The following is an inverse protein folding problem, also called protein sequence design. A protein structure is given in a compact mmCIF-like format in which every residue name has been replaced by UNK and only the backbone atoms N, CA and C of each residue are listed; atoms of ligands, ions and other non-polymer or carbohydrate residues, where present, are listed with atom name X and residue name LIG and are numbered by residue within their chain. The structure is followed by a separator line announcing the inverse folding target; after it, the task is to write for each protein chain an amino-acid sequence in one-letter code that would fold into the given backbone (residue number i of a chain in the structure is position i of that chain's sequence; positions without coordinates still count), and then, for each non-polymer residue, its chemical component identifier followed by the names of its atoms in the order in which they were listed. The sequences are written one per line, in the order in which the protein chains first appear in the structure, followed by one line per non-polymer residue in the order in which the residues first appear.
data_IF_089228897919
#
_entry.id   IF_089228897919
#
_cell.length_a   1.000
_cell.length_b   1.000
_cell.length_c   1.000
_cell.angle_alpha   90.00
_cell.angle_beta   90.00
_cell.angle_gamma   90.00
#
_symmetry.space_group_name_H-M   'P 1'
#
loop_
_entity.id
_entity.type
_entity.pdbx_description
1 polymer ?
#
# COMPACT_ATOMS: atom_id res chain seq x y z
N UNK A 1 10.02 -20.90 11.32
CA UNK A 1 10.83 -20.15 11.99
C UNK A 1 9.90 -18.78 12.03
N UNK A 2 9.34 -18.30 13.42
CA UNK A 2 8.86 -16.73 13.53
C UNK A 2 10.19 -15.99 13.10
N UNK A 3 9.65 -14.57 13.26
CA UNK A 3 10.04 -13.61 12.96
C UNK A 3 11.28 -13.19 14.02
N UNK A 4 10.05 -13.43 15.15
CA UNK A 4 10.60 -13.34 16.32
C UNK A 4 12.11 -14.03 17.00
N UNK A 5 12.16 -15.12 16.16
CA UNK A 5 13.35 -15.97 16.13
C UNK A 5 14.77 -15.87 15.45
N UNK A 6 14.01 -14.65 14.36
CA UNK A 6 15.30 -14.88 12.96
C UNK A 6 15.80 -13.08 13.52
N UNK A 7 15.15 -12.26 14.20
CA UNK A 7 15.46 -11.12 14.66
C UNK A 7 15.93 -10.54 16.05
N UNK A 8 15.49 -11.72 17.09
CA UNK A 8 16.42 -11.35 18.38
C UNK A 8 15.12 -10.29 19.19
N UNK A 9 14.06 -10.10 18.67
CA UNK A 9 12.53 -9.71 19.36
C UNK A 9 11.86 -9.96 19.75
N UNK A 10 12.20 -9.85 21.70
CA UNK A 10 10.83 -9.91 22.52
C UNK A 10 9.20 -10.46 21.85
N UNK A 11 9.02 -11.56 21.83
CA UNK A 11 7.44 -12.12 21.94
C UNK A 11 6.45 -11.30 21.98
N UNK A 12 6.30 -10.22 23.25
CA UNK A 12 5.30 -9.44 23.47
C UNK A 12 5.29 -8.03 22.77
N UNK A 13 6.59 -7.46 21.76
CA UNK A 13 6.14 -6.46 20.61
C UNK A 13 5.79 -7.23 19.38
N UNK A 14 6.70 -8.39 19.01
CA UNK A 14 6.32 -9.05 17.54
C UNK A 14 4.85 -9.28 17.87
N UNK A 15 4.66 -9.96 18.49
CA UNK A 15 2.80 -10.55 19.23
C UNK A 15 1.89 -9.60 18.91
N UNK A 16 2.20 -8.02 19.26
CA UNK A 16 1.41 -6.90 19.40
C UNK A 16 1.21 -6.16 18.23
N UNK A 17 2.91 -5.89 17.46
CA UNK A 17 2.81 -4.81 16.77
C UNK A 17 2.77 -5.54 15.25
N UNK A 18 2.77 -6.47 14.74
CA UNK A 18 3.33 -7.18 13.25
C UNK A 18 1.62 -7.79 13.35
N UNK A 19 0.95 -7.90 13.70
CA UNK A 19 -0.80 -8.04 13.99
C UNK A 19 -1.24 -6.77 13.63
N UNK A 20 -1.20 -5.57 14.03
CA UNK A 20 -1.09 -4.82 14.37
C UNK A 20 -0.54 -3.62 13.13
N UNK A 21 0.19 -4.18 12.85
CA UNK A 21 1.19 -3.35 11.47
C UNK A 21 0.61 -3.44 10.26
N UNK A 22 0.27 -5.09 9.96
CA UNK A 22 -0.67 -5.77 8.85
C UNK A 22 -1.52 -5.33 8.35
N UNK A 23 -2.74 -4.86 9.68
CA UNK A 23 -4.25 -3.81 8.91
C UNK A 23 -3.82 -2.59 8.26
N UNK A 24 -2.84 -1.74 10.01
CA UNK A 24 -2.85 -0.38 9.17
C UNK A 24 -1.71 0.00 8.67
N UNK A 25 -0.67 -0.75 8.46
CA UNK A 25 0.73 -0.38 7.51
C UNK A 25 -0.25 -0.68 6.68
N UNK A 26 -0.73 -0.01 5.46
CA UNK A 26 -0.48 -0.32 4.28
C UNK A 26 -0.21 0.40 2.87
N UNK A 27 1.33 1.36 3.26
CA UNK A 27 1.94 1.64 2.83
C UNK A 27 2.03 0.91 0.95
N UNK A 28 2.10 0.16 0.96
CA UNK A 28 2.22 -0.59 -0.23
C UNK A 28 1.20 -0.52 -1.05
N UNK A 29 -0.09 -0.55 -0.38
CA UNK A 29 -1.13 -0.02 -1.16
C UNK A 29 -1.39 1.54 -1.45
N UNK A 30 -0.69 1.98 -0.54
CA UNK A 30 -1.06 3.71 -1.11
C UNK A 30 -0.19 4.29 -2.23
N UNK A 31 1.26 3.61 -2.51
CA UNK A 31 2.09 3.98 -3.42
C UNK A 31 1.47 3.53 -4.74
N UNK A 32 0.66 2.24 -4.93
CA UNK A 32 0.49 1.18 -5.68
C UNK A 32 -1.02 2.32 -6.47
N UNK A 33 -1.57 2.45 -5.42
CA UNK A 33 -2.82 3.72 -5.85
C UNK A 33 -2.64 5.01 -6.73
N UNK A 34 -1.42 5.44 -6.06
CA UNK A 34 -1.10 7.10 -6.40
C UNK A 34 -0.65 6.69 -7.52
N UNK A 35 0.70 5.67 -8.02
CA UNK A 35 1.02 5.73 -9.34
C UNK A 35 -0.22 4.96 -10.18
N UNK A 36 -0.85 4.09 -9.91
CA UNK A 36 -1.87 3.75 -10.94
C UNK A 36 -3.17 4.99 -11.51
N UNK A 37 -3.71 5.64 -10.63
CA UNK A 37 -4.30 7.10 -10.71
C UNK A 37 -3.03 8.06 -11.62
N UNK A 38 -2.06 8.06 -11.34
CA UNK A 38 -0.72 9.14 -11.81
C UNK A 38 -1.04 8.16 -13.98
N UNK A 39 -1.12 6.50 -13.99
CA UNK A 39 -0.76 6.17 -14.76
C UNK A 39 -2.01 6.33 -15.89
N UNK A 40 -3.44 5.93 -15.44
CA UNK A 40 -4.46 6.56 -15.86
C UNK A 40 -4.88 8.05 -16.43
N UNK A 41 -4.38 8.93 -15.61
CA UNK A 41 -4.25 10.31 -15.52
C UNK A 41 -3.39 10.62 -16.95
N UNK A 42 -2.60 10.36 -17.16
CA UNK A 42 -1.52 10.43 -17.79
C UNK A 42 -2.21 9.69 -19.56
N UNK A 43 -2.73 8.44 -19.21
CA UNK A 43 -3.12 7.97 -20.57
C UNK A 43 -4.38 8.78 -21.28
N UNK A 44 -5.09 9.54 -20.10
CA UNK A 44 -5.85 9.98 -20.55
C UNK A 44 -5.65 11.52 -20.85
N UNK A 45 -4.44 11.97 -20.87
CA UNK A 45 -3.66 13.46 -21.00
C UNK A 45 -4.23 14.25 -20.40
N UNK A 46 -4.70 13.75 -18.88
CA UNK A 46 -4.55 14.97 -18.18
C UNK A 46 -3.71 14.71 -17.16
N UNK A 47 -3.10 16.32 -17.01
CA UNK A 47 -1.77 16.29 -16.27
C UNK A 47 -2.07 17.01 -14.65
N UNK A 48 -1.70 16.11 -13.37
CA UNK A 48 -1.34 16.82 -12.14
C UNK A 48 -1.01 18.02 -11.77
N UNK A 49 -0.86 18.94 -11.56
CA UNK A 49 -0.48 19.72 -10.88
C UNK A 49 0.42 20.07 -9.55
N UNK A 50 1.56 20.15 -8.67
CA UNK A 50 2.37 19.63 -8.05
C UNK A 50 1.07 19.36 -6.81
N UNK A 51 0.56 20.62 -6.55
CA UNK A 51 -0.38 20.34 -5.27
C UNK A 51 -1.33 19.66 -5.56
N UNK A 52 -1.80 19.20 -6.59
CA UNK A 52 -2.55 18.11 -6.89
C UNK A 52 -2.50 17.07 -6.75
N UNK A 53 -0.74 16.34 -7.14
CA UNK A 53 0.14 15.72 -6.70
C UNK A 53 -0.25 14.95 -5.21
N UNK A 54 0.37 16.41 -4.06
CA UNK A 54 0.49 16.05 -2.95
C UNK A 54 -0.79 15.90 -2.25
N UNK A 55 -1.94 16.58 -3.13
CA UNK A 55 -3.39 16.37 -2.34
C UNK A 55 -3.79 14.85 -2.48
N UNK A 56 -3.91 14.02 -3.58
CA UNK A 56 -4.09 13.04 -3.82
C UNK A 56 -3.11 11.99 -3.39
N UNK A 57 -1.66 12.19 -2.78
CA UNK A 57 -0.90 11.31 -2.23
C UNK A 57 -1.64 11.49 -0.84
N UNK A 58 -2.12 12.29 -0.06
CA UNK A 58 -2.26 12.40 1.08
C UNK A 58 -3.70 11.64 1.10
N UNK A 59 -4.98 12.53 -0.05
CA UNK A 59 -5.89 11.33 0.43
C UNK A 59 -5.79 10.14 0.04
N UNK A 60 -5.58 9.43 -0.83
CA UNK A 60 -5.04 7.91 -1.10
C UNK A 60 -4.69 7.36 0.10
N UNK A 61 -2.99 7.65 0.70
CA UNK A 61 -2.69 7.36 2.25
C UNK A 61 -3.68 7.48 2.81
N UNK A 62 -4.37 8.18 3.58
CA UNK A 62 -5.67 8.00 4.58
C UNK A 62 -6.29 7.18 3.99
N UNK A 63 -7.10 7.28 3.14
CA UNK A 63 -8.21 6.37 2.32
C UNK A 63 -7.71 4.83 2.91
N UNK A 64 -6.42 4.38 2.63
CA UNK A 64 -6.22 2.56 2.12
C UNK A 64 -6.55 2.59 3.73
N UNK A 65 -5.48 2.93 4.99
CA UNK A 65 -5.83 2.80 6.33
C UNK A 65 -7.13 2.31 7.05
N UNK A 66 -8.33 2.81 6.02
CA UNK A 66 -9.32 2.22 6.56
C UNK A 66 -9.98 1.01 5.86
N UNK A 67 -8.69 0.34 4.85
CA UNK A 67 -9.82 -1.14 4.46
C UNK A 67 -8.92 -2.26 4.81
N UNK A 68 -9.75 -2.90 5.16
CA UNK A 68 -9.15 -4.26 5.88
C UNK A 68 -9.03 -5.08 4.30
N UNK A 69 -7.24 -5.71 4.88
CA UNK A 69 -6.96 -6.32 3.54
C UNK A 69 -7.79 -7.65 3.09
N UNK A 70 -8.06 -7.91 1.80
CA UNK A 70 -8.20 -9.00 1.48
C UNK A 70 -7.75 -9.00 0.13
N UNK A 71 -7.33 -10.29 -0.52
CA UNK A 71 -6.70 -10.79 -1.70
C UNK A 71 -7.34 -10.11 -2.65
N UNK A 72 -6.90 -9.69 -3.60
CA UNK A 72 -7.68 -9.10 -5.01
C UNK A 72 -8.20 -7.57 -4.81
N UNK A 73 -8.53 -6.84 -3.38
CA UNK A 73 -9.09 -5.64 -2.64
C UNK A 73 -8.18 -4.47 -3.58
N UNK A 74 -7.04 -4.66 -3.95
CA UNK A 74 -6.14 -3.75 -4.86
C UNK A 74 -6.92 -2.87 -6.45
N UNK A 75 -7.29 -3.66 -6.98
CA UNK A 75 -7.99 -2.72 -8.04
C UNK A 75 -9.27 -2.16 -8.29
N UNK A 76 -10.17 -3.15 -6.76
CA UNK A 76 -11.33 -2.01 -6.61
C UNK A 76 -11.22 -1.09 -5.64
N UNK A 77 -10.16 -1.02 -5.02
CA UNK A 77 -9.74 0.29 -3.68
C UNK A 77 -9.34 1.19 -5.03
N UNK A 78 -8.80 0.91 -6.31
CA UNK A 78 -8.15 1.91 -7.58
C UNK A 78 -9.46 2.23 -8.18
N UNK A 79 -10.32 1.59 -8.06
CA UNK A 79 -12.00 1.87 -9.04
C UNK A 79 -12.42 3.20 -8.10
N UNK A 80 -12.72 2.53 -7.09
CA UNK A 80 -13.11 3.64 -6.09
C UNK A 80 -12.36 5.09 -5.82
N UNK A 81 -11.00 4.91 -5.70
CA UNK A 81 -10.02 6.39 -5.95
C UNK A 81 -10.35 6.71 -6.91
N UNK A 82 -10.15 6.16 -8.19
CA UNK A 82 -10.32 6.58 -9.79
C UNK A 82 -11.81 7.89 -9.61
N UNK A 83 -13.26 6.79 -9.46
CA UNK A 83 -14.24 7.29 -9.30
C UNK A 83 -14.50 8.85 -7.96
N UNK A 84 -13.38 8.76 -7.29
CA UNK A 84 -13.72 10.07 -6.17
C UNK A 84 -13.12 11.21 -6.85
N UNK A 85 -11.96 10.96 -7.91
CA UNK A 85 -11.37 12.32 -8.59
C UNK A 85 -11.71 12.70 -9.92
N UNK A 86 -13.34 11.75 -9.90
CA UNK A 86 -14.16 11.77 -11.42
C UNK A 86 -13.47 10.87 -12.50
N UNK A 87 -12.74 10.18 -12.18
CA UNK A 87 -11.98 9.53 -13.41
C UNK A 87 -13.19 8.34 -13.45
N UNK A 88 -14.05 8.08 -13.85
CA UNK A 88 -14.84 7.24 -14.50
C UNK A 88 -14.54 6.04 -15.39
N UNK A 89 -13.77 4.88 -15.51
CA UNK A 89 -13.41 3.91 -15.75
C UNK A 89 -14.57 3.52 -16.74
N UNK A 90 -15.17 4.29 -18.02
CA UNK A 90 -16.90 3.53 -18.31
C UNK A 90 -16.41 2.83 -19.66
N UNK A 91 -16.80 1.48 -19.98
CA UNK A 91 -16.68 1.11 -21.54
C UNK A 91 -16.77 1.61 -22.19
N UNK A 92 -14.81 0.94 -23.13
CA UNK A 92 -14.79 1.93 -24.09
C UNK A 92 -14.55 3.37 -24.56
N UNK A 93 -14.17 4.16 -23.06
CA UNK A 93 -13.23 5.24 -22.65
C UNK A 93 -11.67 4.72 -22.43
N UNK A 94 -11.09 5.71 -22.67
CA UNK A 94 -9.46 5.56 -22.67
C UNK A 94 -8.94 5.12 -20.98
N UNK A 95 -9.61 5.46 -20.03
CA UNK A 95 -9.59 5.14 -18.44
C UNK A 95 -10.00 3.69 -18.43
N UNK A 96 -10.67 3.21 -19.11
CA UNK A 96 -11.24 1.53 -19.02
C UNK A 96 -10.17 1.24 -19.42
N UNK A 97 -9.06 1.15 -20.97
CA UNK A 97 -8.22 0.80 -21.04
C UNK A 97 -6.96 0.74 -20.44
N UNK A 98 -6.57 2.31 -19.89
CA UNK A 98 -5.94 2.22 -19.12
C UNK A 98 -5.72 1.45 -17.49
N UNK A 99 -6.97 1.46 -16.80
CA UNK A 99 -7.52 0.31 -15.94
C UNK A 99 -7.30 -0.64 -16.00
N UNK A 100 -7.64 -1.51 -17.32
CA UNK A 100 -7.71 -2.85 -17.67
C UNK A 100 -5.67 -3.49 -17.67
N UNK A 101 -4.97 -2.24 -18.10
CA UNK A 101 -3.88 -2.85 -18.42
C UNK A 101 -3.16 -2.77 -17.12
N UNK A 102 -3.62 -2.03 -16.06
CA UNK A 102 -2.81 -1.94 -14.86
C UNK A 102 -3.96 -3.55 -14.28
N UNK A 103 -4.95 -3.89 -14.34
CA UNK A 103 -5.53 -5.22 -13.94
C UNK A 103 -4.51 -6.23 -14.52
N UNK A 104 -4.25 -6.49 -15.93
CA UNK A 104 -3.19 -6.86 -16.65
C UNK A 104 -1.87 -8.01 -16.01
N UNK A 105 -1.08 -6.97 -15.21
CA UNK A 105 -0.20 -6.72 -14.25
C UNK A 105 -0.38 -6.72 -13.16
N UNK A 106 -1.87 -6.41 -12.17
CA UNK A 106 -2.09 -6.52 -10.84
C UNK A 106 -1.09 -8.25 -10.01
N UNK A 107 -1.47 -9.06 -10.54
CA UNK A 107 -0.76 -10.08 -9.95
C UNK A 107 0.89 -9.72 -9.66
N UNK A 108 1.49 -9.25 -10.48
CA UNK A 108 2.93 -8.83 -9.99
C UNK A 108 3.09 -7.59 -9.18
N UNK A 109 2.37 -6.53 -9.26
CA UNK A 109 1.90 -5.12 -8.43
C UNK A 109 1.30 -5.68 -7.14
N UNK A 110 0.61 -6.71 -6.70
CA UNK A 110 -0.01 -7.67 -5.64
C UNK A 110 1.40 -7.78 -4.54
N UNK A 111 2.11 -8.94 -5.04
CA UNK A 111 3.06 -9.52 -4.52
C UNK A 111 4.09 -8.37 -4.12
N UNK A 112 4.26 -6.84 -5.28
CA UNK A 112 5.32 -5.99 -4.59
C UNK A 112 4.80 -5.53 -3.41
N UNK A 113 3.41 -4.72 -3.52
CA UNK A 113 2.75 -3.89 -2.41
C UNK A 113 2.69 -5.10 -1.22
N UNK A 114 2.87 -6.28 -1.07
CA UNK A 114 2.73 -7.16 -0.02
C UNK A 114 3.95 -7.33 0.67
N UNK A 115 5.22 -7.09 -0.37
CA UNK A 115 6.36 -7.52 0.34
C UNK A 115 7.14 -5.75 0.90
N UNK A 116 6.70 -4.87 0.18
CA UNK A 116 6.82 -3.53 1.05
C UNK A 116 6.16 -3.26 2.20
N UNK A 117 4.71 -3.61 2.36
CA UNK A 117 4.09 -3.72 3.28
C UNK A 117 4.50 -4.22 4.65
N UNK A 118 4.77 -5.27 3.90
CA UNK A 118 5.42 -6.78 5.45
C UNK A 118 6.81 -6.22 5.41
N UNK A 119 7.77 -5.02 4.76
CA UNK A 119 9.14 -5.04 5.14
C UNK A 119 8.97 -3.53 6.38
N UNK A 120 7.78 -2.44 5.62
CA UNK A 120 7.38 -1.77 6.82
C UNK A 120 7.04 -2.22 8.47
N UNK A 121 6.41 -3.23 8.48
CA UNK A 121 5.82 -3.84 9.60
C UNK A 121 7.69 -4.16 10.49
N UNK A 122 8.34 -4.87 9.32
CA UNK A 122 9.18 -5.45 10.46
C UNK A 122 10.20 -4.87 10.77
N UNK A 123 10.38 -3.33 10.15
CA UNK A 123 11.45 -2.40 10.05
C UNK A 123 10.75 -1.61 11.29
N UNK A 124 9.54 -1.47 11.54
CA UNK A 124 8.89 -0.58 12.54
C UNK A 124 8.79 -1.51 13.68
N UNK A 125 8.56 -2.44 13.61
CA UNK A 125 8.87 -3.59 14.64
C UNK A 125 9.85 -3.76 15.29
N UNK A 126 11.00 -3.50 14.20
CA UNK A 126 12.42 -3.55 15.03
C UNK A 126 12.88 -2.11 15.62
N UNK A 127 12.59 -1.48 15.18
CA UNK A 127 12.71 0.63 15.60
C UNK A 127 12.17 0.24 17.07
N UNK A 128 10.87 -0.24 17.28
CA UNK A 128 10.45 -0.13 18.48
C UNK A 128 10.66 -0.96 19.36
N UNK A 129 11.17 -2.50 18.47
CA UNK A 129 11.44 -3.15 19.68
C UNK A 129 13.15 -2.77 20.11
N UNK A 130 14.09 -1.61 19.42
CA UNK A 130 15.67 -1.19 20.03
C UNK A 130 15.57 -0.06 21.19
N UNK A 131 14.00 1.00 20.69
CA UNK A 131 13.54 1.84 21.70
C UNK A 131 14.05 1.45 23.03
N UNK A 132 12.57 0.31 22.66
CA UNK A 132 12.24 -0.45 24.27
C UNK A 132 13.32 -1.16 24.64
N UNK A 133 14.78 -1.25 24.25
CA UNK A 133 15.45 -2.26 24.46
C UNK A 133 15.25 -3.61 24.71
N UNK A 134 14.24 -3.98 23.84
CA UNK A 134 13.89 -5.38 23.79
C UNK A 134 14.88 -6.06 22.67
N UNK A 135 15.36 -5.70 22.21
CA UNK A 135 16.27 -6.45 21.20
C UNK A 135 17.72 -6.87 21.02
N UNK A 136 17.60 -8.46 21.09
CA UNK A 136 18.81 -9.34 21.58
C UNK A 136 19.93 -9.45 20.11
N UNK A 137 20.85 -8.35 20.14
CA UNK A 137 21.61 -8.05 18.79
C UNK A 137 22.72 -9.20 18.95
N UNK A 138 23.26 -9.83 20.05
CA UNK A 138 24.50 -11.02 20.19
C UNK A 138 23.87 -12.32 19.92
N UNK A 139 22.85 -12.65 18.88
CA UNK A 139 22.47 -13.76 18.95
C UNK A 139 22.52 -14.27 17.47
#
# INVERSE_FOLDING_TARGET
MTQEEKMGISRSVCGFTLPLGSQINLDGEAYYQVLSIFFVANAMGIHFTLAQQVLLAIVVTIGTTGTAWIAGSGPIMLLAAMNMLGINPEPGTVAAAAFALVLGIDVILDMDRTCISVTGDLAGTTIVAKSEGLIDLER
#
